data_IF_749959789561
#
_entry.id   IF_749959789561
#
_cell.length_a   1.000
_cell.length_b   1.000
_cell.length_c   1.000
_cell.angle_alpha   90.00
_cell.angle_beta   90.00
_cell.angle_gamma   90.00
#
_symmetry.space_group_name_H-M   'P 1'
#
loop_
_entity.id
_entity.type
_entity.pdbx_description
1 polymer ?
#
# COMPACT_ATOMS: atom_id res chain seq x y z
N UNK A 1 -1.28 -12.84 -11.34
CA UNK A 1 -1.15 -11.28 -11.73
C UNK A 1 -1.13 -10.65 -10.40
N UNK A 2 -0.30 -9.83 -10.16
CA UNK A 2 -0.60 -8.52 -8.67
C UNK A 2 -1.19 -7.58 -8.82
N UNK A 3 -2.55 -7.20 -8.12
CA UNK A 3 -3.25 -6.23 -7.49
C UNK A 3 -2.39 -5.46 -7.00
N UNK A 4 -2.49 -4.36 -6.81
CA UNK A 4 -2.04 -3.59 -5.47
C UNK A 4 -3.38 -2.84 -4.64
N UNK A 5 -3.84 -3.30 -3.53
CA UNK A 5 -4.79 -3.08 -2.71
C UNK A 5 -4.76 -1.78 -1.86
N UNK A 6 -3.74 -0.84 -1.65
CA UNK A 6 -3.87 0.02 -0.91
C UNK A 6 -4.32 0.79 -0.15
N UNK A 7 -5.21 0.87 -1.22
CA UNK A 7 -6.65 2.06 -0.78
C UNK A 7 -7.72 1.13 0.19
N UNK A 8 -7.80 -0.53 -0.34
CA UNK A 8 -8.57 -1.19 0.30
C UNK A 8 -7.75 -0.97 2.24
N UNK A 9 -6.72 -1.56 1.82
CA UNK A 9 -5.65 -1.31 3.40
C UNK A 9 -6.17 0.03 4.42
N UNK A 10 -5.97 0.80 3.35
CA UNK A 10 -6.39 2.07 3.92
C UNK A 10 -7.63 2.48 4.81
N UNK A 11 -8.62 1.86 3.67
CA UNK A 11 -10.35 1.87 4.31
C UNK A 11 -10.59 1.32 5.65
N UNK A 12 -9.38 -0.16 6.03
CA UNK A 12 -9.81 -0.98 6.93
C UNK A 12 -8.94 -0.36 8.17
N UNK A 13 -8.41 0.88 8.40
CA UNK A 13 -7.62 1.14 9.18
C UNK A 13 -7.81 2.61 8.82
N UNK A 14 -9.26 3.15 8.78
CA UNK A 14 -10.11 4.07 8.74
C UNK A 14 -9.08 5.65 8.27
N UNK A 15 -8.10 5.50 7.18
CA UNK A 15 -7.66 5.84 6.37
C UNK A 15 -8.52 6.30 5.26
N UNK A 16 -9.07 7.78 5.10
CA UNK A 16 -9.33 8.09 3.97
C UNK A 16 -9.05 9.16 2.53
N UNK A 17 -7.64 9.92 2.85
CA UNK A 17 -7.07 10.20 2.15
C UNK A 17 -5.75 10.08 2.26
N UNK A 18 -4.89 10.51 0.97
CA UNK A 18 -2.99 10.88 1.03
C UNK A 18 -2.37 11.38 1.66
N UNK A 19 -3.36 12.37 1.92
CA UNK A 19 -2.51 13.15 3.17
C UNK A 19 -2.65 12.85 4.68
N UNK A 20 -3.90 11.86 4.32
CA UNK A 20 -3.55 11.41 6.29
C UNK A 20 -2.45 10.20 6.16
N UNK A 21 -2.73 9.35 5.38
CA UNK A 21 -1.58 8.52 4.52
C UNK A 21 -0.01 8.90 5.08
N UNK A 22 0.44 9.81 4.61
CA UNK A 22 1.43 10.59 4.91
C UNK A 22 2.02 10.93 6.11
N UNK A 23 1.17 11.17 6.84
CA UNK A 23 0.68 11.79 8.09
C UNK A 23 1.35 10.65 9.30
N UNK A 24 0.60 9.49 9.15
CA UNK A 24 0.70 8.50 9.47
C UNK A 24 2.02 7.54 9.63
N UNK A 25 2.33 7.67 7.76
CA UNK A 25 4.06 7.49 7.64
C UNK A 25 5.18 8.10 8.53
N UNK A 26 5.14 9.48 8.52
CA UNK A 26 5.97 10.27 8.77
C UNK A 26 6.02 9.71 10.69
N UNK A 27 4.96 9.38 11.17
CA UNK A 27 4.82 9.12 12.61
C UNK A 27 4.70 8.33 12.98
N UNK A 28 4.41 6.84 12.38
CA UNK A 28 4.87 5.34 12.69
C UNK A 28 6.34 4.95 11.78
N UNK A 29 6.47 5.36 10.62
CA UNK A 29 7.47 4.61 10.24
C UNK A 29 8.19 5.87 10.10
N UNK A 30 8.29 7.18 9.99
CA UNK A 30 9.49 7.90 10.30
C UNK A 30 10.13 7.89 8.47
N UNK A 31 8.78 7.72 8.25
CA UNK A 31 9.17 7.77 6.22
C UNK A 31 8.47 9.00 5.82
N UNK A 32 9.37 10.09 4.91
CA UNK A 32 9.02 10.98 4.08
C UNK A 32 8.67 10.86 2.71
N UNK A 33 7.44 11.19 2.30
CA UNK A 33 7.30 11.29 0.92
C UNK A 33 6.63 12.62 0.77
N UNK A 34 6.93 12.42 -0.56
CA UNK A 34 6.01 13.57 -1.08
C UNK A 34 4.36 13.72 -1.30
N UNK A 35 3.79 14.77 -1.69
CA UNK A 35 2.36 14.72 -1.60
C UNK A 35 1.66 13.68 -3.26
N UNK A 36 2.27 14.09 -4.28
CA UNK A 36 2.68 13.86 -5.59
C UNK A 36 3.08 12.15 -5.36
N UNK A 37 4.04 11.66 -4.62
CA UNK A 37 4.23 10.36 -4.38
C UNK A 37 2.93 9.73 -3.72
N UNK A 38 2.91 9.94 -2.76
CA UNK A 38 1.58 9.39 -2.39
C UNK A 38 0.48 9.02 -2.99
N UNK A 39 0.21 10.72 -3.95
CA UNK A 39 -1.07 10.55 -4.97
C UNK A 39 -0.90 9.27 -5.87
N UNK A 40 -0.10 8.87 -6.36
CA UNK A 40 0.79 8.37 -7.36
C UNK A 40 0.37 6.49 -6.54
N UNK A 41 1.04 6.49 -5.50
CA UNK A 41 0.51 5.12 -4.46
C UNK A 41 -0.95 4.90 -4.79
N UNK A 42 -1.42 6.09 -4.57
CA UNK A 42 -3.08 5.85 -3.51
C UNK A 42 -4.08 5.65 -4.89
N UNK A 43 -3.52 5.91 -5.97
CA UNK A 43 -4.78 6.17 -7.13
C UNK A 43 -4.29 5.03 -8.54
N UNK A 44 -2.99 4.86 -8.27
CA UNK A 44 -2.55 3.74 -9.36
C UNK A 44 -1.69 3.06 -8.60
N UNK A 45 -1.69 1.35 -9.71
CA UNK A 45 -0.27 0.68 -9.11
C UNK A 45 0.59 1.12 -9.74
N UNK A 46 1.55 0.98 -8.59
CA UNK A 46 3.29 1.10 -8.80
C UNK A 46 3.59 0.37 -9.70
N UNK A 47 4.75 0.34 -10.74
CA UNK A 47 5.58 -0.60 -11.35
C UNK A 47 6.59 -1.53 -10.75
N UNK A 48 7.20 -0.71 -9.84
CA UNK A 48 7.80 -0.86 -9.19
C UNK A 48 8.15 -0.23 -7.92
N UNK A 49 8.54 -0.66 -6.55
CA UNK A 49 8.64 -0.17 -5.39
C UNK A 49 9.96 -0.32 -4.43
N UNK A 50 10.52 0.99 -4.19
CA UNK A 50 11.58 0.16 -3.34
C UNK A 50 11.29 -0.23 -1.92
N UNK A 51 11.87 -1.10 -1.60
CA UNK A 51 11.65 -2.13 -0.34
C UNK A 51 11.50 -1.35 0.44
N UNK A 52 12.30 -0.16 1.09
CA UNK A 52 12.21 1.20 1.64
C UNK A 52 10.90 1.64 2.16
N UNK A 53 10.20 1.95 0.85
CA UNK A 53 8.48 2.25 1.19
C UNK A 53 7.72 1.08 1.46
N UNK A 54 7.93 0.16 0.60
CA UNK A 54 7.01 -0.64 1.37
C UNK A 54 6.82 -1.33 2.48
N UNK A 55 8.26 -1.23 3.13
CA UNK A 55 8.46 -1.37 4.67
C UNK A 55 7.78 -0.51 5.27
N UNK A 56 7.88 0.88 5.07
CA UNK A 56 7.63 1.86 5.84
C UNK A 56 5.97 1.72 5.88
N UNK A 57 5.22 1.11 4.74
CA UNK A 57 4.08 1.23 4.33
C UNK A 57 3.22 0.11 5.09
N UNK A 58 3.94 -1.17 4.88
CA UNK A 58 3.27 -2.01 6.40
C UNK A 58 3.52 -1.70 8.28
N UNK A 59 4.81 -1.13 8.64
CA UNK A 59 5.01 -0.44 9.37
C UNK A 59 3.57 0.46 9.87
N UNK A 60 3.52 1.77 8.91
CA UNK A 60 2.36 2.69 9.05
C UNK A 60 1.03 1.59 9.28
N UNK A 61 0.86 1.00 8.14
CA UNK A 61 -0.31 0.03 8.13
C UNK A 61 -0.89 -1.06 9.00
N UNK A 62 0.87 -1.23 9.50
CA UNK A 62 0.34 -2.73 10.78
C UNK A 62 -0.14 -4.09 9.87
N UNK A 63 0.65 -3.71 8.55
CA UNK A 63 0.33 -4.86 7.35
C UNK A 63 1.83 -5.66 6.96
N UNK A 64 1.31 -6.97 5.81
CA UNK A 64 2.47 -7.22 5.41
C UNK A 64 2.38 -7.15 3.72
N UNK A 65 3.25 -6.75 3.11
CA UNK A 65 3.96 -6.45 1.67
C UNK A 65 2.78 -7.51 0.64
N UNK A 66 2.17 -8.49 1.35
CA UNK A 66 1.30 -9.79 0.71
C UNK A 66 -0.20 -8.73 0.98
N UNK A 67 -0.32 -8.47 2.19
CA UNK A 67 -1.39 -7.53 2.44
C UNK A 67 -1.64 -6.72 1.22
N UNK A 68 -0.64 -5.68 0.94
CA UNK A 68 -0.83 -4.64 -0.07
C UNK A 68 -0.62 -4.87 -1.76
N UNK A 69 0.19 -5.77 -2.24
CA UNK A 69 -0.01 -6.49 -3.52
C UNK A 69 0.12 -7.73 -3.92
N UNK A 70 -1.27 -8.44 -3.95
CA UNK A 70 -2.16 -9.47 -3.59
C UNK A 70 -1.75 -10.08 -5.14
N UNK A 71 -1.40 -11.67 -5.02
CA UNK A 71 -1.39 -12.09 -6.41
C UNK A 71 -2.49 -12.88 -6.31
N UNK A 72 -3.14 -13.06 -7.77
CA UNK A 72 -4.01 -13.91 -8.45
C UNK A 72 -3.79 -14.13 -9.82
N UNK A 73 -3.98 -16.38 -9.50
CA UNK A 73 -2.90 -16.80 -10.95
C UNK A 73 -4.38 -16.77 -11.57
N UNK A 74 -4.18 -16.57 -12.72
CA UNK A 74 -5.67 -16.49 -13.53
C UNK A 74 -5.26 -18.41 -13.66
N UNK A 75 -6.78 -18.56 -13.91
CA UNK A 75 -6.84 -19.94 -13.78
C UNK A 75 -7.33 -20.85 -12.93
N UNK A 76 -5.85 -20.35 -11.79
CA UNK A 76 -6.29 -21.20 -10.37
C UNK A 76 -7.37 -21.02 -9.63
N UNK A 77 -8.38 -20.96 -10.00
CA UNK A 77 -9.28 -20.71 -9.64
C UNK A 77 -10.23 -21.90 -9.09
N UNK A 78 -10.07 -22.32 -9.44
CA UNK A 78 -10.79 -23.46 -9.15
C UNK A 78 -9.80 -23.84 -8.16
N UNK A 79 -10.21 -23.76 -8.00
CA UNK A 79 -9.56 -24.27 -6.96
C UNK A 79 -9.42 -25.30 -6.90
N UNK A 80 -8.53 -25.24 -7.56
CA UNK A 80 -8.15 -26.22 -7.57
C UNK A 80 -6.85 -26.46 -7.37
#
# INVERSE_FOLDING_TARGET
MLEWVLRKVMLERGIWSGAELLRLLQDKAGYRMSAPSISALVNGQPKQMKSETLDALCTALECTPGDLWVHTSPGQTKGA
#
